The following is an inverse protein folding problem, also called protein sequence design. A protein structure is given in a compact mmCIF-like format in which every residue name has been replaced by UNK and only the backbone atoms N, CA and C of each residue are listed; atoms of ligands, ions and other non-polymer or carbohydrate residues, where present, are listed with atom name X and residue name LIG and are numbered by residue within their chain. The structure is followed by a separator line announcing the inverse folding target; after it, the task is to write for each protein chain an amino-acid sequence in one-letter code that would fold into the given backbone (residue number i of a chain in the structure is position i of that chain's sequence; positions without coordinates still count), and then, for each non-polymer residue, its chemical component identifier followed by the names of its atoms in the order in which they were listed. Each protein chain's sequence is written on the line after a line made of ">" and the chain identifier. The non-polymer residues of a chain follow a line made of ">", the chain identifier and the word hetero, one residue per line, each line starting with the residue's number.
data_IF_335433388049
#
_entry.id   IF_335433388049
#
_cell.length_a   1.000
_cell.length_b   1.000
_cell.length_c   1.000
_cell.angle_alpha   90.00
_cell.angle_beta   90.00
_cell.angle_gamma   90.00
#
_symmetry.space_group_name_H-M   'P 1'
#
loop_
_entity.id
_entity.type
_entity.pdbx_description
1 polymer ?
#
# COMPACT_ATOMS: atom_id res chain seq x y z
N UNK A 1 31.77 -20.15 -14.52
CA UNK A 1 31.69 -19.63 -13.26
C UNK A 1 30.89 -18.05 -13.77
N UNK A 2 30.99 -17.77 -14.66
CA UNK A 2 30.13 -16.55 -14.95
C UNK A 2 28.63 -16.44 -14.95
N UNK A 3 28.16 -17.42 -15.52
CA UNK A 3 26.74 -17.43 -16.04
C UNK A 3 25.78 -18.27 -14.84
N UNK A 4 26.23 -18.22 -13.47
CA UNK A 4 25.88 -19.05 -12.59
C UNK A 4 25.45 -17.83 -11.59
N UNK A 5 26.08 -16.93 -11.59
CA UNK A 5 25.30 -15.67 -10.98
C UNK A 5 24.72 -14.77 -11.16
N UNK A 6 24.35 -14.39 -12.62
CA UNK A 6 23.62 -13.99 -13.72
C UNK A 6 22.30 -14.69 -13.16
N UNK A 7 21.82 -15.89 -13.34
CA UNK A 7 20.61 -16.35 -13.35
C UNK A 7 20.29 -15.59 -11.93
N UNK A 8 20.97 -15.85 -10.85
CA UNK A 8 20.60 -15.44 -9.50
C UNK A 8 19.93 -14.22 -9.52
N UNK A 9 21.09 -13.42 -10.13
CA UNK A 9 20.47 -12.17 -9.76
C UNK A 9 19.21 -11.41 -10.43
N UNK A 10 19.12 -12.32 -11.37
CA UNK A 10 17.54 -11.98 -12.42
C UNK A 10 16.46 -12.56 -11.56
N UNK A 11 16.82 -13.81 -11.18
CA UNK A 11 15.58 -14.07 -10.29
C UNK A 11 15.46 -13.53 -8.79
N UNK A 12 16.24 -12.81 -8.36
CA UNK A 12 16.23 -11.91 -7.25
C UNK A 12 15.48 -10.92 -7.86
N UNK A 13 15.75 -10.10 -9.08
CA UNK A 13 14.88 -9.25 -9.66
C UNK A 13 13.54 -9.35 -9.98
N UNK A 14 13.17 -10.67 -10.57
CA UNK A 14 12.05 -10.67 -11.16
C UNK A 14 10.77 -10.89 -9.94
N UNK A 15 11.72 -11.04 -8.61
CA UNK A 15 10.66 -11.30 -7.45
C UNK A 15 10.94 -9.83 -6.69
N UNK A 16 11.18 -9.05 -6.98
CA UNK A 16 11.13 -7.88 -6.55
C UNK A 16 10.05 -6.79 -7.44
N UNK A 17 10.39 -7.15 -8.87
CA UNK A 17 9.18 -6.07 -9.54
C UNK A 17 8.07 -6.93 -9.08
N UNK A 18 7.58 -8.64 -9.05
CA UNK A 18 6.52 -8.65 -9.03
C UNK A 18 5.78 -8.28 -7.57
N UNK A 19 6.89 -8.06 -6.36
CA UNK A 19 6.31 -7.63 -4.86
C UNK A 19 5.70 -6.44 -5.48
N UNK A 20 6.65 -5.40 -6.15
CA UNK A 20 6.39 -3.82 -6.23
C UNK A 20 4.92 -3.83 -7.02
N UNK A 21 4.80 -4.52 -8.64
CA UNK A 21 3.65 -4.89 -9.00
C UNK A 21 2.18 -5.15 -8.03
N UNK A 22 2.06 -6.17 -6.78
CA UNK A 22 1.54 -6.36 -6.42
C UNK A 22 1.01 -5.27 -5.01
N UNK A 23 2.24 -4.76 -4.79
CA UNK A 23 2.09 -3.47 -3.82
C UNK A 23 1.36 -2.30 -3.97
N UNK A 24 1.53 -1.76 -5.45
CA UNK A 24 1.09 -0.77 -6.38
C UNK A 24 -0.30 -1.55 -6.99
N UNK A 25 -0.62 -2.56 -7.23
CA UNK A 25 -1.85 -2.65 -7.60
C UNK A 25 -3.58 -2.80 -6.30
N UNK A 26 -2.59 -3.81 -5.34
CA UNK A 26 -3.37 -3.75 -4.15
C UNK A 26 -3.36 -2.19 -3.15
N UNK A 27 -2.53 -1.38 -3.53
CA UNK A 27 -2.73 0.11 -2.80
C UNK A 27 -3.95 0.67 -3.98
N UNK A 28 -3.99 0.61 -5.03
CA UNK A 28 -4.40 1.37 -5.79
C UNK A 28 -6.19 1.17 -5.30
N UNK A 29 -6.13 -0.08 -5.79
CA UNK A 29 -7.70 -0.87 -5.14
C UNK A 29 -7.61 -0.53 -3.80
N UNK A 30 -7.44 -0.49 -2.90
CA UNK A 30 -8.03 -0.13 -1.52
C UNK A 30 -8.05 1.13 -1.41
N UNK A 31 -7.56 2.30 -1.90
CA UNK A 31 -7.71 3.46 -2.29
C UNK A 31 -9.18 3.69 -2.61
N UNK A 32 -9.45 3.00 -4.00
CA UNK A 32 -10.97 3.13 -4.91
C UNK A 32 -11.31 2.40 -3.82
N UNK A 33 -11.58 1.60 -2.90
CA UNK A 33 -12.80 0.84 -2.36
C UNK A 33 -12.92 1.92 -1.07
N UNK A 34 -12.02 2.25 -0.32
CA UNK A 34 -12.01 2.75 1.18
C UNK A 34 -13.10 4.53 0.70
N UNK A 35 -11.68 4.89 0.08
CA UNK A 35 -11.84 6.31 -0.65
C UNK A 35 -12.58 7.13 -1.83
N UNK A 36 -13.00 6.06 -2.61
CA UNK A 36 -13.29 6.05 -4.32
C UNK A 36 -14.73 6.85 -4.42
N UNK A 37 -15.39 6.93 -3.12
CA UNK A 37 -16.59 7.78 -3.46
C UNK A 37 -16.32 9.42 -3.18
N UNK A 38 -15.35 9.75 -2.37
CA UNK A 38 -14.89 11.40 -3.07
C UNK A 38 -14.13 11.63 -4.12
N UNK A 39 -14.19 10.69 -5.29
CA UNK A 39 -13.93 10.84 -6.38
C UNK A 39 -14.04 12.03 -7.28
N UNK A 40 -15.19 12.21 -7.33
CA UNK A 40 -16.02 13.24 -7.69
C UNK A 40 -15.32 14.95 -6.78
N UNK A 41 -15.21 14.53 -5.41
CA UNK A 41 -14.98 15.78 -5.10
C UNK A 41 -13.69 16.54 -5.59
N UNK A 42 -13.56 17.82 -5.43
CA UNK A 42 -12.53 18.65 -5.70
C UNK A 42 -11.93 18.69 -4.47
N UNK A 43 -9.93 18.22 -4.83
CA UNK A 43 -9.01 18.27 -4.33
C UNK A 43 -9.10 19.81 -3.65
N UNK A 44 -8.57 20.45 -2.24
CA UNK A 44 -8.24 21.60 -1.74
C UNK A 44 -7.05 21.89 -1.93
N UNK A 45 -5.75 20.51 -2.24
CA UNK A 45 -4.63 20.99 -2.47
C UNK A 45 -4.61 21.15 -3.62
N UNK A 46 -4.92 21.25 -4.86
CA UNK A 46 -5.36 20.64 -6.24
C UNK A 46 -6.48 21.31 -7.13
N UNK A 47 -6.95 21.88 -7.84
CA UNK A 47 -8.55 22.28 -7.87
C UNK A 47 -8.54 21.43 -9.19
N UNK A 48 -7.75 21.50 -10.25
CA UNK A 48 -7.22 20.35 -11.55
C UNK A 48 -7.11 19.05 -11.69
N UNK A 49 -6.73 18.57 -9.90
CA UNK A 49 -5.98 16.86 -10.17
C UNK A 49 -7.49 16.60 -9.94
N UNK A 50 -7.10 15.30 -11.14
CA UNK A 50 -7.46 14.25 -11.11
C UNK A 50 -7.77 13.21 -10.01
N UNK A 51 -8.70 12.66 -9.38
CA UNK A 51 -8.64 11.33 -8.42
C UNK A 51 -8.11 10.19 -9.07
N UNK A 52 -7.81 9.98 -10.05
CA UNK A 52 -7.41 8.68 -10.76
C UNK A 52 -5.39 9.21 -10.66
N UNK A 53 -5.34 10.09 -11.10
CA UNK A 53 -3.72 10.98 -10.98
C UNK A 53 -3.22 10.44 -9.58
N UNK A 54 -3.99 11.60 -8.53
CA UNK A 54 -3.47 11.27 -7.61
C UNK A 54 -3.46 9.91 -6.74
N UNK A 55 -3.88 8.93 -6.79
CA UNK A 55 -4.33 7.32 -6.87
C UNK A 55 -3.12 6.72 -6.69
N UNK A 56 -3.23 6.81 -8.83
CA UNK A 56 -1.58 6.37 -9.03
C UNK A 56 -0.08 6.97 -8.45
N UNK A 57 -0.11 8.00 -8.19
CA UNK A 57 1.01 8.97 -7.55
C UNK A 57 1.34 8.21 -6.02
N UNK A 58 -0.06 8.34 -5.52
CA UNK A 58 -0.12 7.57 -3.82
C UNK A 58 0.62 6.36 -3.69
N UNK A 59 0.17 5.42 -4.59
CA UNK A 59 0.35 4.33 -4.86
C UNK A 59 1.76 3.64 -5.41
N UNK A 60 2.40 4.79 -6.47
CA UNK A 60 3.67 4.60 -6.61
C UNK A 60 4.58 5.02 -5.56
N UNK A 61 4.22 5.91 -5.28
CA UNK A 61 5.37 6.22 -3.87
C UNK A 61 5.35 5.16 -2.58
N UNK A 62 3.90 4.76 -2.02
CA UNK A 62 3.71 3.63 -1.24
C UNK A 62 4.30 1.94 -1.84
N UNK A 63 4.66 2.03 -3.08
CA UNK A 63 5.30 0.94 -3.52
C UNK A 63 6.58 1.25 -3.53
N UNK A 64 7.24 2.12 -3.76
CA UNK A 64 8.90 2.19 -3.52
C UNK A 64 8.71 2.61 -2.03
N UNK A 65 8.39 2.87 -1.62
CA UNK A 65 8.89 3.07 0.16
C UNK A 65 8.88 1.84 0.53
N UNK A 66 7.83 0.85 0.58
CA UNK A 66 7.23 -0.51 1.12
C UNK A 66 7.96 -1.40 0.62
N UNK A 67 8.70 -1.33 -0.34
CA UNK A 67 9.65 -2.39 -1.34
C UNK A 67 10.78 -2.24 -0.45
N UNK A 68 11.51 -1.01 -0.42
CA UNK A 68 12.79 -0.76 0.90
C UNK A 68 12.07 -1.01 1.93
N UNK A 69 11.11 -0.78 2.56
CA UNK A 69 11.08 -1.20 3.79
C UNK A 69 11.11 -2.65 4.36
N UNK A 70 10.10 -2.82 3.29
CA UNK A 70 10.34 -4.62 3.29
C UNK A 70 11.60 -5.67 3.31
N UNK A 71 11.89 -4.69 2.70
CA UNK A 71 13.63 -5.66 1.85
C UNK A 71 14.39 -5.31 3.08
N UNK A 72 14.23 -4.16 4.20
CA UNK A 72 14.83 -3.60 5.60
C UNK A 72 14.06 -4.98 6.60
N UNK A 73 12.81 -5.20 6.56
CA UNK A 73 12.29 -6.29 7.27
C UNK A 73 12.50 -7.97 6.90
N UNK A 74 13.26 -8.21 5.29
CA UNK A 74 13.80 -9.47 5.07
C UNK A 74 14.85 -9.68 5.95
N UNK A 75 15.86 -8.83 6.92
CA UNK A 75 16.68 -9.60 8.20
C UNK A 75 16.33 -9.97 9.36
N UNK A 76 14.93 -9.67 9.29
CA UNK A 76 14.37 -10.40 10.64
C UNK A 76 14.11 -11.96 10.29
N UNK A 77 14.57 -12.94 11.01
CA UNK A 77 15.01 -14.28 11.09
C UNK A 77 13.37 -15.28 11.44
N UNK A 78 12.29 -14.55 12.05
CA UNK A 78 11.35 -15.32 12.60
C UNK A 78 10.11 -14.78 11.58
N UNK A 79 9.53 -15.23 10.90
CA UNK A 79 8.87 -15.49 9.68
C UNK A 79 7.15 -14.89 9.81
N UNK A 80 7.14 -15.50 11.12
CA UNK A 80 5.58 -14.66 11.42
C UNK A 80 5.55 -13.03 12.39
N UNK A 81 6.73 -13.36 12.75
CA UNK A 81 6.99 -11.72 13.29
C UNK A 81 7.21 -11.13 12.09
N UNK A 82 7.69 -11.56 11.39
CA UNK A 82 7.78 -10.15 9.99
C UNK A 82 6.82 -10.06 9.67
N UNK A 83 6.29 -11.30 8.93
CA UNK A 83 4.15 -10.94 8.48
C UNK A 83 3.80 -10.36 9.17
N UNK A 84 3.67 -10.29 10.40
CA UNK A 84 2.90 -9.56 11.41
C UNK A 84 3.46 -8.04 11.24
N UNK A 85 4.64 -7.64 11.49
CA UNK A 85 4.94 -6.11 11.30
C UNK A 85 4.43 -5.75 10.09
N UNK A 86 5.14 -6.33 8.96
CA UNK A 86 4.28 -5.78 7.17
C UNK A 86 3.09 -5.85 7.53
N UNK A 87 2.51 -6.16 7.67
CA UNK A 87 0.41 -6.42 7.60
C UNK A 87 0.40 -5.13 8.86
N UNK A 88 0.80 -5.19 9.92
CA UNK A 88 0.77 -3.64 10.44
C UNK A 88 1.17 -2.48 9.69
N UNK A 89 1.99 -2.06 9.37
CA UNK A 89 2.59 -1.73 8.68
C UNK A 89 1.74 -1.26 7.20
N UNK A 90 1.27 -1.84 6.96
CA UNK A 90 0.44 -1.82 5.14
C UNK A 90 -1.07 -0.98 5.80
N UNK A 91 -1.61 -1.66 7.06
CA UNK A 91 -3.20 -0.95 7.53
C UNK A 91 -2.09 0.39 7.84
N UNK A 92 -1.57 0.62 8.72
CA UNK A 92 -0.80 2.02 9.07
C UNK A 92 -1.09 2.70 7.98
N UNK A 93 -0.36 2.73 6.56
CA UNK A 93 0.10 3.59 5.19
C UNK A 93 -0.89 3.63 4.88
N UNK A 94 -1.96 2.99 4.57
CA UNK A 94 -3.42 3.14 3.88
C UNK A 94 -4.05 3.68 5.03
N UNK A 95 -4.15 3.29 5.68
CA UNK A 95 -5.06 4.68 6.65
C UNK A 95 -4.86 6.13 6.51
N UNK A 96 -3.39 5.96 6.85
CA UNK A 96 -2.46 7.24 6.29
C UNK A 96 -3.37 7.97 5.16
N UNK A 97 -3.22 7.37 4.54
CA UNK A 97 -3.55 7.81 2.59
C UNK A 97 -4.72 7.94 2.55
N UNK A 98 -6.27 7.32 3.05
CA UNK A 98 -6.99 7.45 2.98
C UNK A 98 -7.86 8.43 3.68
N UNK A 99 -6.70 9.05 5.33
CA UNK A 99 -7.03 10.00 5.90
C UNK A 99 -6.93 11.65 5.16
N UNK A 100 -5.53 11.04 4.71
CA UNK A 100 -5.27 12.47 3.27
C UNK A 100 -5.96 12.43 2.59
N UNK A 101 -6.45 11.72 2.11
CA UNK A 101 -7.64 11.95 0.66
C UNK A 101 -9.22 12.63 1.20
N UNK A 102 -9.52 11.63 2.70
CA UNK A 102 -10.74 12.35 3.19
C UNK A 102 -10.84 13.99 3.80
N UNK A 103 -9.20 14.30 4.25
CA UNK A 103 -9.25 15.78 4.34
C UNK A 103 -9.14 16.80 2.73
N UNK A 104 -8.39 16.25 1.86
CA UNK A 104 -7.96 17.07 1.29
C UNK A 104 -9.36 17.14 0.27
N UNK A 105 -10.08 16.06 0.33
CA UNK A 105 -11.90 15.80 -0.61
C UNK A 105 -12.88 16.20 -0.08
N UNK A 106 -12.57 16.42 1.47
CA UNK A 106 -13.91 15.85 1.93
C UNK A 106 -13.97 17.47 3.08
N UNK A 107 -13.01 16.88 4.04
CA UNK A 107 -12.64 17.85 5.68
C UNK A 107 -12.45 19.12 5.40
N UNK A 108 -11.36 19.99 4.45
CA UNK A 108 -11.12 21.08 4.46
C UNK A 108 -11.76 21.81 3.43
N UNK A 109 -13.24 21.36 2.89
CA UNK A 109 -14.15 21.84 2.06
C UNK A 109 -15.16 22.25 3.14
N UNK A 110 -15.01 21.39 4.58
CA UNK A 110 -16.25 21.64 5.71
C UNK A 110 -15.24 22.22 7.03
N UNK A 111 -15.91 21.87 8.15
CA UNK A 111 -16.32 21.83 9.71
C UNK A 111 -15.76 20.80 10.46
N UNK A 112 -15.04 19.73 9.68
CA UNK A 112 -14.99 18.73 10.49
C UNK A 112 -13.87 18.99 12.09
N UNK A 113 -13.95 18.46 12.85
CA UNK A 113 -13.00 18.18 14.21
C UNK A 113 -11.49 17.04 13.61
N UNK A 114 -10.73 17.40 14.30
CA UNK A 114 -9.42 16.13 14.25
C UNK A 114 -10.14 14.73 14.57
N UNK A 115 -11.04 14.72 15.21
CA UNK A 115 -11.37 13.07 16.48
C UNK A 115 -12.59 12.97 15.07
N UNK A 116 -13.58 14.26 14.40
CA UNK A 116 -13.88 13.49 13.36
C UNK A 116 -13.82 12.84 11.96
N UNK A 117 -12.41 13.06 11.40
CA UNK A 117 -11.72 12.84 10.59
C UNK A 117 -11.24 11.80 10.91
N UNK A 118 -10.82 11.46 11.51
CA UNK A 118 -10.62 9.75 12.58
C UNK A 118 -11.38 8.97 12.38
N UNK A 119 -12.75 9.56 12.62
CA UNK A 119 -13.61 8.66 12.96
C UNK A 119 -14.35 8.50 11.84
N UNK A 120 -14.59 9.01 10.97
CA UNK A 120 -14.98 9.17 9.59
C UNK A 120 -14.11 8.37 8.69
N UNK A 121 -12.72 8.67 8.78
CA UNK A 121 -11.79 8.05 7.89
C UNK A 121 -11.80 6.42 8.19
N UNK A 122 -11.77 6.14 9.38
CA UNK A 122 -11.86 4.65 10.17
C UNK A 122 -13.38 3.59 9.60
N UNK A 123 -14.43 4.67 10.12
CA UNK A 123 -15.77 3.75 9.05
C UNK A 123 -15.99 3.69 8.14
N UNK A 124 -14.97 4.54 6.60
CA UNK A 124 -15.14 4.19 5.56
C UNK A 124 -14.07 2.79 5.21
N UNK A 125 -12.63 2.65 5.68
CA UNK A 125 -11.68 2.92 5.33
C UNK A 125 -11.45 0.66 6.39
N UNK A 126 -11.81 0.85 7.16
CA UNK A 126 -11.52 -0.67 8.14
C UNK A 126 -11.60 -1.67 7.33
N UNK A 127 -12.72 -1.44 6.79
CA UNK A 127 -12.93 -2.90 5.93
C UNK A 127 -12.39 -3.15 4.62
N UNK A 128 -12.44 -2.34 3.98
CA UNK A 128 -11.19 -2.20 2.87
C UNK A 128 -10.15 -2.58 2.86
N UNK A 129 -9.21 -1.61 4.30
CA UNK A 129 -7.94 -1.61 4.31
C UNK A 129 -7.73 -3.37 4.95
N UNK A 130 -8.56 -4.15 5.90
CA UNK A 130 -8.68 -4.85 6.14
C UNK A 130 -8.58 -6.51 5.50
N UNK A 131 -9.41 -6.22 4.77
CA UNK A 131 -9.67 -7.32 3.27
C UNK A 131 -8.16 -6.96 2.40
N UNK A 132 -8.07 -5.87 1.90
CA UNK A 132 -6.75 -5.84 0.90
C UNK A 132 -5.64 -6.45 1.40
N UNK A 133 -5.22 -5.63 2.46
CA UNK A 133 -3.99 -6.03 3.57
C UNK A 133 -3.72 -7.52 3.97
N UNK A 134 -4.87 -8.33 3.96
CA UNK A 134 -4.73 -9.36 4.67
C UNK A 134 -4.28 -10.42 3.61
N UNK A 135 -5.34 -10.23 2.03
CA UNK A 135 -4.79 -10.91 0.57
C UNK A 135 -3.58 -10.34 0.19
N UNK A 136 -2.72 -9.27 0.59
CA UNK A 136 -1.88 -8.45 0.15
C UNK A 136 -0.63 -9.18 0.66
N UNK A 137 -0.77 -9.59 2.01
CA UNK A 137 0.15 -10.03 2.59
C UNK A 137 0.01 -11.99 2.33
N UNK A 138 -0.47 -12.20 2.00
CA UNK A 138 -1.24 -13.70 1.58
C UNK A 138 -0.10 -14.07 0.49
N UNK A 139 -0.88 -13.13 -0.76
CA UNK A 139 0.10 -13.02 -1.51
C UNK A 139 1.75 -13.04 -1.49
N UNK A 140 2.28 -11.91 -1.06
CA UNK A 140 3.45 -11.81 -0.27
C UNK A 140 4.50 -13.31 0.19
N UNK A 141 3.59 -13.85 0.95
CA UNK A 141 3.93 -15.26 1.36
C UNK A 141 4.30 -16.10 0.42
N UNK A 142 2.66 -16.35 -0.79
CA UNK A 142 3.35 -17.09 -1.85
C UNK A 142 4.48 -16.75 -2.77
N UNK A 143 4.27 -15.81 -3.23
CA UNK A 143 5.87 -15.20 -3.98
C UNK A 143 7.04 -15.17 -3.69
N UNK A 144 6.91 -15.18 -1.79
CA UNK A 144 8.51 -15.20 -1.20
C UNK A 144 8.90 -17.16 -1.21
N UNK A 145 7.31 -17.55 -1.33
CA UNK A 145 7.81 -19.10 -1.28
C UNK A 145 8.20 -19.84 -1.97
N UNK A 146 7.51 -19.23 -3.18
CA UNK A 146 7.42 -19.74 -4.87
C UNK A 146 9.45 -19.32 -5.37
N UNK A 147 9.78 -18.60 -5.03
CA UNK A 147 11.27 -17.69 -5.24
C UNK A 147 12.55 -17.76 -3.73
N UNK A 148 12.28 -19.25 -3.09
CA UNK A 148 13.28 -19.47 -2.28
C UNK A 148 14.53 -20.59 -3.12
N UNK A 149 15.56 -20.28 -3.16
CA UNK A 149 16.32 -21.79 -3.81
C UNK A 149 16.12 -22.73 -3.30
N UNK A 150 16.14 -23.96 -3.89
CA UNK A 150 15.83 -25.43 -3.27
C UNK A 150 17.58 -25.76 -3.33
#
# INVERSE_FOLDING_TARGET
>A
MKSISQNKLIFFLKKYILVGLLLFTSTFIEIYWAVGKFSKNISSGCMDCSFIEEAILMSLLTTFFLTFLFLALSLIKNLYLKRTIELIILILVWLFWNHTVFVDRESSWSTYTFKEELFYTFSNSILPVLVVSTVTIIALNYISKSHEPN
#
